data_IF_332370745100
#
_entry.id   IF_332370745100
#
_cell.length_a   1.000
_cell.length_b   1.000
_cell.length_c   1.000
_cell.angle_alpha   90.00
_cell.angle_beta   90.00
_cell.angle_gamma   90.00
#
_symmetry.space_group_name_H-M   'P 1'
#
loop_
_entity.id
_entity.type
_entity.pdbx_description
1 polymer ?
#
# COMPACT_ATOMS: atom_id res chain seq x y z
N UNK A 1 24.25 21.22 6.02
CA UNK A 1 23.34 20.67 6.18
C UNK A 1 22.28 19.90 7.42
N UNK A 2 21.55 20.68 7.57
CA UNK A 2 20.44 20.28 9.07
C UNK A 2 18.73 19.85 8.80
N UNK A 3 19.34 18.73 7.86
CA UNK A 3 17.49 18.05 8.04
C UNK A 3 16.99 18.54 9.78
N UNK A 4 16.09 19.64 10.12
CA UNK A 4 15.90 19.65 11.27
C UNK A 4 14.93 18.20 11.33
N UNK A 5 14.88 17.35 12.34
CA UNK A 5 13.41 16.49 12.96
C UNK A 5 12.06 17.37 13.01
N UNK A 6 11.48 17.47 11.78
CA UNK A 6 10.36 18.12 11.30
C UNK A 6 8.86 17.70 12.93
N UNK A 7 8.63 18.70 13.54
CA UNK A 7 7.95 18.49 14.54
C UNK A 7 6.97 17.33 14.07
N UNK A 8 6.43 16.52 14.99
CA UNK A 8 5.05 15.45 14.77
C UNK A 8 3.78 16.09 14.66
N UNK A 9 3.96 17.18 13.69
CA UNK A 9 2.17 17.47 12.97
C UNK A 9 1.49 16.46 12.43
N UNK A 10 0.28 16.12 13.20
CA UNK A 10 -0.56 14.90 12.64
C UNK A 10 -0.73 14.79 10.90
N UNK A 11 -0.15 14.39 10.16
CA UNK A 11 -0.55 14.34 8.84
C UNK A 11 -1.73 15.08 8.54
N UNK A 12 -1.87 16.00 7.66
CA UNK A 12 -2.84 16.74 6.99
C UNK A 12 -3.72 16.07 6.09
N UNK A 13 -5.13 15.60 6.20
CA UNK A 13 -6.07 14.95 5.37
C UNK A 13 -5.78 14.65 3.91
N UNK A 14 -4.96 16.03 3.67
CA UNK A 14 -4.59 16.00 1.92
C UNK A 14 -3.09 14.96 1.94
N UNK A 15 -2.16 15.07 2.94
CA UNK A 15 -0.97 14.25 2.74
C UNK A 15 -1.47 12.69 3.18
N UNK A 16 -2.65 12.33 3.81
CA UNK A 16 -2.92 11.55 4.17
C UNK A 16 -3.69 10.42 3.14
N UNK A 17 -4.39 11.49 1.97
CA UNK A 17 -4.83 11.04 1.15
C UNK A 17 -3.83 10.68 -0.06
N UNK A 18 -2.54 11.29 -0.34
CA UNK A 18 -1.93 11.73 -1.22
C UNK A 18 -0.56 9.85 -0.81
N UNK A 19 -0.40 10.08 0.39
CA UNK A 19 -0.06 8.72 0.64
C UNK A 19 -1.03 7.11 0.46
N UNK A 20 -1.80 7.58 0.81
CA UNK A 20 -3.22 6.42 0.42
C UNK A 20 -3.13 6.12 -1.19
N UNK A 21 -3.21 6.99 -2.15
CA UNK A 21 -2.74 7.19 -3.36
C UNK A 21 -1.80 6.47 -3.77
N UNK A 22 -0.99 6.87 -2.95
CA UNK A 22 0.43 6.20 -3.55
C UNK A 22 0.81 5.35 -3.28
N UNK A 23 0.48 4.64 -2.50
CA UNK A 23 0.34 3.09 -1.78
C UNK A 23 -0.76 2.12 -2.82
N UNK A 24 -1.54 2.78 -2.99
CA UNK A 24 -2.53 1.94 -3.85
C UNK A 24 -1.95 1.60 -5.09
N UNK A 25 -1.21 2.67 -5.77
CA UNK A 25 -0.97 2.72 -6.94
C UNK A 25 0.71 1.90 -6.95
N UNK A 26 1.30 1.78 -5.84
CA UNK A 26 2.42 1.13 -5.84
C UNK A 26 2.08 -0.36 -5.34
N UNK A 27 1.15 -0.77 -4.99
CA UNK A 27 0.34 -2.01 -4.40
C UNK A 27 -0.19 -2.69 -6.04
N UNK A 28 -0.55 -1.97 -6.88
CA UNK A 28 -1.19 -2.33 -8.34
C UNK A 28 -0.35 -2.71 -9.04
N UNK A 29 0.68 -1.51 -8.81
CA UNK A 29 1.90 -2.06 -9.68
C UNK A 29 2.72 -3.70 -9.52
N UNK A 30 3.04 -4.34 -7.93
CA UNK A 30 3.33 -4.77 -7.44
C UNK A 30 2.59 -5.69 -7.94
N UNK A 31 1.56 -6.15 -7.92
CA UNK A 31 0.16 -7.11 -7.96
C UNK A 31 0.27 -7.24 -9.36
N UNK A 32 0.48 -6.68 -10.23
CA UNK A 32 0.75 -6.90 -12.03
C UNK A 32 1.68 -7.33 -12.31
N UNK A 33 3.30 -6.91 -11.93
CA UNK A 33 4.24 -7.42 -12.20
C UNK A 33 4.06 -9.28 -11.08
N UNK A 34 3.48 -9.63 -10.27
CA UNK A 34 3.64 -11.21 -10.25
C UNK A 34 2.56 -11.67 -10.42
N UNK A 35 1.35 -11.07 -11.30
CA UNK A 35 0.73 -11.40 -12.09
C UNK A 35 1.31 -12.27 -13.58
N UNK A 36 2.20 -11.22 -14.39
CA UNK A 36 3.07 -10.85 -15.20
C UNK A 36 3.83 -11.80 -15.27
N UNK A 37 4.76 -11.85 -14.05
CA UNK A 37 5.46 -13.09 -13.60
C UNK A 37 4.86 -14.58 -13.83
N UNK A 38 3.66 -14.58 -12.83
CA UNK A 38 3.13 -15.92 -12.97
C UNK A 38 2.67 -16.80 -14.19
N UNK A 39 2.13 -15.80 -15.15
CA UNK A 39 1.83 -16.00 -16.23
C UNK A 39 3.05 -16.20 -17.40
N UNK A 40 4.26 -15.35 -17.37
CA UNK A 40 5.16 -15.56 -18.11
C UNK A 40 5.97 -17.26 -17.71
N UNK A 41 5.67 -17.56 -16.14
CA UNK A 41 6.02 -18.80 -15.86
C UNK A 41 5.03 -20.11 -16.09
N UNK A 42 4.15 -19.72 -17.06
CA UNK A 42 3.00 -20.64 -17.14
C UNK A 42 1.96 -20.91 -15.93
N UNK A 43 2.35 -20.39 -14.91
CA UNK A 43 1.61 -21.28 -13.62
C UNK A 43 0.16 -20.36 -14.10
N UNK A 44 -0.75 -21.46 -13.52
CA UNK A 44 -2.28 -21.86 -13.23
C UNK A 44 -2.49 -20.48 -12.49
N UNK A 45 -3.63 -19.78 -12.41
CA UNK A 45 -4.49 -18.61 -11.99
C UNK A 45 -4.90 -18.89 -10.68
N UNK A 46 -4.71 -20.21 -9.67
CA UNK A 46 -5.00 -20.64 -8.73
C UNK A 46 -3.30 -20.55 -7.54
N UNK A 47 -2.64 -20.85 -7.88
CA UNK A 47 -1.00 -20.71 -7.72
C UNK A 47 -0.77 -19.44 -8.05
N UNK A 48 -1.16 -18.26 -9.16
CA UNK A 48 -0.76 -17.00 -8.69
C UNK A 48 -1.48 -16.40 -8.07
N UNK A 49 -2.92 -16.65 -7.58
CA UNK A 49 -3.82 -16.10 -6.33
C UNK A 49 -3.33 -16.42 -5.60
N UNK A 50 -2.51 -17.50 -5.07
CA UNK A 50 -1.90 -18.18 -3.78
C UNK A 50 -0.82 -17.52 -3.62
N UNK A 51 0.28 -17.19 -4.60
CA UNK A 51 1.53 -16.47 -4.30
C UNK A 51 1.47 -14.71 -3.66
N UNK A 52 0.24 -14.03 -4.88
CA UNK A 52 -0.53 -12.76 -4.13
C UNK A 52 -0.76 -12.88 -2.63
N UNK A 53 -1.70 -13.62 -2.53
CA UNK A 53 -2.38 -13.87 -1.19
C UNK A 53 -1.32 -14.19 -0.15
N UNK A 54 -0.09 -14.55 -0.32
CA UNK A 54 0.70 -14.75 0.46
C UNK A 54 2.21 -14.00 0.41
N UNK A 55 1.96 -12.95 -0.69
CA UNK A 55 3.14 -11.97 -0.67
C UNK A 55 3.55 -11.26 0.38
N UNK A 56 4.14 -11.13 1.55
CA UNK A 56 4.25 -10.28 2.78
C UNK A 56 4.50 -9.02 2.27
N UNK A 57 4.58 -8.31 0.96
CA UNK A 57 4.64 -6.60 1.06
C UNK A 57 3.46 -6.30 0.42
N UNK A 58 2.57 -7.38 -0.28
CA UNK A 58 1.22 -6.90 -0.56
C UNK A 58 0.47 -7.25 0.61
N UNK A 59 0.27 -7.86 1.43
CA UNK A 59 -0.28 -8.44 3.05
C UNK A 59 0.32 -6.81 3.93
N UNK A 60 1.23 -6.53 3.87
CA UNK A 60 2.27 -5.15 4.64
C UNK A 60 1.62 -4.00 3.66
N UNK A 61 1.67 -3.87 2.74
CA UNK A 61 0.68 -2.98 2.30
C UNK A 61 -0.73 -2.24 2.15
N UNK A 62 -1.60 -3.79 2.70
CA UNK A 62 -3.18 -3.47 3.02
C UNK A 62 -2.71 -3.46 4.46
N UNK A 63 -1.87 -3.29 5.11
CA UNK A 63 -1.93 -3.40 6.68
C UNK A 63 -1.74 -1.77 6.76
N UNK A 64 -1.20 -1.46 6.16
CA UNK A 64 -0.66 0.01 6.29
C UNK A 64 -1.77 0.94 5.71
N UNK A 65 -2.41 0.54 4.38
CA UNK A 65 -3.57 1.66 4.13
C UNK A 65 -4.28 1.36 5.01
N UNK A 66 -5.03 0.44 5.49
CA UNK A 66 -5.79 0.25 6.60
C UNK A 66 -5.89 1.21 7.59
N UNK A 67 -4.76 1.29 7.97
CA UNK A 67 -3.87 2.19 9.48
C UNK A 67 -4.02 3.66 8.63
N UNK A 68 -4.01 3.69 7.65
CA UNK A 68 -4.14 5.49 7.20
C UNK A 68 -4.92 6.53 6.96
N UNK A 69 -6.08 4.85 6.10
CA UNK A 69 -7.50 5.32 6.03
C UNK A 69 -8.24 5.06 7.22
N UNK A 70 -8.20 4.45 8.24
CA UNK A 70 -8.20 4.48 9.64
C UNK A 70 -8.10 6.02 10.52
N UNK A 71 -6.84 6.03 10.67
CA UNK A 71 -6.42 8.01 10.90
C UNK A 71 -6.94 9.08 9.85
N UNK A 72 -6.96 8.71 8.75
CA UNK A 72 -7.84 9.75 7.86
C UNK A 72 -9.84 9.99 7.86
N UNK A 73 -10.27 8.57 8.45
CA UNK A 73 -11.78 8.66 8.94
C UNK A 73 -11.60 9.34 10.41
N UNK A 74 -10.63 8.83 11.24
CA UNK A 74 -10.57 9.76 12.94
C UNK A 74 -10.47 11.28 12.85
N UNK A 75 -9.55 11.44 11.68
CA UNK A 75 -9.05 13.30 11.30
C UNK A 75 -10.62 14.18 11.04
N UNK A 76 -11.58 13.25 9.71
CA UNK A 76 -12.35 13.60 9.34
C UNK A 76 -13.61 13.65 10.23
N UNK A 77 -13.74 12.98 11.18
CA UNK A 77 -14.79 13.05 11.85
C UNK A 77 -14.60 13.78 13.64
N UNK A 78 -14.08 14.75 13.34
CA UNK A 78 -13.46 15.81 14.82
C UNK A 78 -13.88 16.72 14.15
#
# INVERSE_FOLDING_TARGET
>A
MMTEPQPAEKPSLKELQESIDELATYRERLYQDVVNLGKKLRLSQKKIDATIAAHPELQRLDEIMIQLVNQKKSEEAK
#
